data_IF_166995782180
#
_entry.id   IF_166995782180
#
_cell.length_a   1.000
_cell.length_b   1.000
_cell.length_c   1.000
_cell.angle_alpha   90.00
_cell.angle_beta   90.00
_cell.angle_gamma   90.00
#
_symmetry.space_group_name_H-M   'P 1'
#
loop_
_entity.id
_entity.type
_entity.pdbx_description
1 polymer ?
#
# COMPACT_ATOMS: atom_id res chain seq x y z
N UNK A 1 -9.54 1.34 -18.73
CA UNK A 1 -10.32 0.76 -19.60
C UNK A 1 -8.99 1.55 -20.75
N UNK A 2 -8.72 2.66 -20.57
CA UNK A 2 -7.49 3.21 -21.55
C UNK A 2 -6.23 2.12 -21.83
N UNK A 3 -5.86 1.44 -20.89
CA UNK A 3 -5.45 0.21 -21.46
C UNK A 3 -5.13 -0.48 -22.40
N UNK A 4 -6.81 -1.75 -21.79
CA UNK A 4 -7.60 -1.87 -22.93
C UNK A 4 -7.81 -2.03 -24.38
N UNK A 5 -8.22 -0.57 -24.07
CA UNK A 5 -8.31 -0.16 -25.30
C UNK A 5 -7.73 -0.10 -26.87
N UNK A 6 -6.28 0.54 -25.90
CA UNK A 6 -4.70 0.51 -26.41
C UNK A 6 -4.36 -0.30 -26.77
N UNK A 7 -4.21 -1.59 -26.25
CA UNK A 7 -4.28 -2.76 -26.61
C UNK A 7 -4.82 -3.30 -28.00
N UNK A 8 -6.21 -3.37 -27.78
CA UNK A 8 -7.10 -3.66 -29.38
C UNK A 8 -6.51 -2.84 -30.40
N UNK A 9 -5.97 -1.33 -30.23
CA UNK A 9 -5.52 -0.71 -31.01
C UNK A 9 -3.67 -0.83 -32.00
N UNK A 10 -3.48 -1.77 -31.04
CA UNK A 10 -2.12 -2.05 -31.12
C UNK A 10 -2.13 -3.17 -32.08
N UNK A 11 -1.13 -2.96 -33.43
CA UNK A 11 -1.17 -4.55 -34.30
C UNK A 11 0.22 -4.43 -34.71
N UNK A 12 1.13 -4.23 -33.37
CA UNK A 12 2.66 -4.68 -33.36
C UNK A 12 3.34 -4.84 -31.88
N UNK A 13 4.33 -5.14 -31.83
CA UNK A 13 4.99 -6.01 -31.21
C UNK A 13 4.73 -6.91 -30.49
N UNK A 14 4.66 -7.30 -28.49
CA UNK A 14 4.42 -8.41 -28.02
C UNK A 14 2.91 -8.88 -28.28
N UNK A 15 2.54 -7.62 -28.27
CA UNK A 15 0.87 -7.67 -27.45
C UNK A 15 0.03 -7.66 -28.81
N UNK A 16 -0.19 -7.70 -29.86
CA UNK A 16 -0.51 -7.80 -31.27
C UNK A 16 -1.50 -8.47 -31.31
N UNK A 17 -1.56 -9.57 -30.74
CA UNK A 17 -2.76 -10.65 -30.78
C UNK A 17 -3.39 -10.35 -29.65
N UNK A 18 -3.54 -9.84 -28.62
CA UNK A 18 -4.15 -9.61 -27.37
C UNK A 18 -5.55 -8.55 -28.08
N UNK A 19 -6.69 -9.28 -28.13
CA UNK A 19 -7.78 -8.33 -28.77
C UNK A 19 -9.06 -8.69 -27.12
N UNK A 20 -9.72 -7.88 -27.00
CA UNK A 20 -10.61 -8.40 -26.09
C UNK A 20 -11.73 -7.59 -27.00
N UNK A 21 -12.77 -8.45 -26.81
CA UNK A 21 -14.25 -8.13 -27.61
C UNK A 21 -15.40 -7.16 -26.55
N UNK A 22 -15.79 -7.20 -26.87
CA UNK A 22 -16.86 -6.01 -26.32
C UNK A 22 -17.45 -6.30 -24.78
N UNK A 23 -17.54 -7.80 -24.80
CA UNK A 23 -18.29 -8.58 -23.56
C UNK A 23 -16.87 -8.91 -22.81
N UNK A 24 -15.71 -8.84 -23.14
CA UNK A 24 -14.28 -9.03 -21.99
C UNK A 24 -14.26 -7.46 -21.62
N UNK A 25 -14.52 -6.47 -22.57
CA UNK A 25 -14.12 -4.71 -22.11
C UNK A 25 -15.14 -4.83 -21.03
N UNK A 26 -16.19 -4.99 -21.11
CA UNK A 26 -17.75 -4.93 -19.79
C UNK A 26 -17.40 -5.83 -19.03
N UNK A 27 -16.67 -7.23 -18.98
CA UNK A 27 -15.92 -7.79 -17.60
C UNK A 27 -15.03 -6.93 -16.79
N UNK A 28 -14.06 -6.52 -17.76
CA UNK A 28 -13.03 -5.80 -17.36
C UNK A 28 -13.28 -4.57 -16.56
N UNK A 29 -14.41 -3.56 -17.15
CA UNK A 29 -14.95 -2.44 -16.76
C UNK A 29 -15.37 -3.19 -15.09
N UNK A 30 -16.02 -3.90 -15.18
CA UNK A 30 -16.93 -4.60 -13.78
C UNK A 30 -15.64 -4.78 -12.63
N UNK A 31 -14.86 -5.80 -13.13
CA UNK A 31 -13.88 -6.13 -12.34
C UNK A 31 -12.98 -5.16 -11.50
N UNK A 32 -12.71 -3.94 -12.40
CA UNK A 32 -12.06 -2.83 -12.13
C UNK A 32 -12.21 -1.88 -11.06
N UNK A 33 -14.10 -1.56 -11.05
CA UNK A 33 -15.02 -1.12 -9.98
C UNK A 33 -14.55 -2.49 -8.91
N UNK A 34 -15.06 -3.14 -9.06
CA UNK A 34 -15.14 -4.50 -7.78
C UNK A 34 -13.77 -4.35 -7.10
N UNK A 35 -12.56 -3.91 -7.32
CA UNK A 35 -11.50 -4.40 -7.03
C UNK A 35 -10.70 -4.29 -5.79
N UNK A 36 -11.15 -3.32 -5.24
CA UNK A 36 -11.24 -2.92 -4.00
C UNK A 36 -12.52 -2.69 -3.25
N UNK A 37 -13.75 -2.93 -3.59
CA UNK A 37 -15.01 -3.33 -3.11
C UNK A 37 -14.46 -3.85 -1.52
N UNK A 38 -13.88 -4.97 -1.47
CA UNK A 38 -13.56 -5.59 0.01
C UNK A 38 -13.22 -4.41 1.48
N UNK A 39 -12.72 -3.55 0.36
CA UNK A 39 -11.99 -2.42 1.54
C UNK A 39 -13.37 -2.08 2.45
N UNK A 40 -14.39 -2.08 2.08
CA UNK A 40 -15.65 -1.30 3.09
C UNK A 40 -15.41 -2.01 4.53
N UNK A 41 -14.98 -3.12 4.63
CA UNK A 41 -14.56 -3.69 5.73
C UNK A 41 -13.90 -3.25 6.33
N UNK A 42 -12.74 -2.28 5.80
CA UNK A 42 -11.54 -1.77 6.66
C UNK A 42 -11.85 -1.07 7.48
N UNK A 43 -10.95 -1.19 8.74
CA UNK A 43 -11.56 0.31 10.20
C UNK A 43 -10.88 1.76 9.50
N UNK A 44 -11.62 2.56 9.68
CA UNK A 44 -11.37 3.75 9.13
C UNK A 44 -9.50 4.56 9.70
N UNK A 45 -9.39 3.72 10.90
CA UNK A 45 -7.73 4.36 11.54
C UNK A 45 -6.67 3.31 10.64
N UNK A 46 -7.07 2.61 9.68
CA UNK A 46 -6.55 1.84 8.71
C UNK A 46 -6.70 2.28 7.36
N UNK A 47 -8.09 2.90 6.83
CA UNK A 47 -7.71 3.57 5.62
C UNK A 47 -7.51 4.69 5.90
N UNK A 48 -7.92 5.69 6.35
CA UNK A 48 -7.21 7.08 6.47
C UNK A 48 -6.54 7.10 7.95
N UNK A 49 -5.10 6.57 7.68
CA UNK A 49 -3.85 7.06 8.77
C UNK A 49 -2.87 8.07 7.87
N UNK A 50 -3.02 9.38 8.88
CA UNK A 50 -1.77 9.77 8.31
C UNK A 50 -0.37 9.50 7.69
N UNK A 51 0.14 8.72 8.81
CA UNK A 51 1.70 8.03 9.09
C UNK A 51 1.36 6.51 8.87
N UNK A 52 2.76 6.22 8.50
CA UNK A 52 2.67 3.96 8.38
C UNK A 52 2.46 3.67 9.40
N UNK A 53 3.04 4.22 10.46
CA UNK A 53 2.49 3.21 11.90
C UNK A 53 1.40 3.78 12.61
N UNK A 54 0.66 5.09 12.06
CA UNK A 54 -0.79 5.25 12.91
C UNK A 54 -1.75 4.13 12.75
N UNK A 55 -2.51 4.13 13.98
CA UNK A 55 -3.37 3.17 14.38
C UNK A 55 -4.61 4.29 14.95
N UNK A 56 -4.94 3.59 16.00
CA UNK A 56 -5.81 4.86 16.87
C UNK A 56 -4.88 6.23 17.43
N UNK A 57 -3.33 6.07 17.41
CA UNK A 57 -2.16 7.24 17.77
C UNK A 57 -1.17 6.83 16.97
N UNK A 58 -0.35 7.82 16.62
CA UNK A 58 0.78 7.20 16.01
C UNK A 58 1.91 7.20 16.89
N UNK A 59 2.63 5.85 16.33
CA UNK A 59 3.31 4.99 17.18
C UNK A 59 4.41 4.96 16.89
N UNK A 60 5.17 6.27 15.98
CA UNK A 60 6.82 6.53 15.89
C UNK A 60 7.22 7.07 17.26
N UNK A 61 6.38 7.52 18.58
CA UNK A 61 6.91 7.93 19.63
C UNK A 61 7.24 6.54 20.28
N UNK A 62 6.63 5.62 20.25
CA UNK A 62 6.81 4.08 20.71
C UNK A 62 8.51 4.18 20.20
N UNK A 63 8.74 3.81 18.84
CA UNK A 63 10.00 3.83 18.27
C UNK A 63 11.18 4.58 19.15
N UNK A 64 10.92 6.17 19.06
CA UNK A 64 11.80 6.94 20.04
C UNK A 64 12.08 6.56 20.95
N UNK A 65 10.80 6.45 21.83
CA UNK A 65 10.98 5.71 23.26
C UNK A 65 11.88 4.74 23.59
N UNK A 66 11.89 3.78 22.41
CA UNK A 66 12.88 2.48 22.97
C UNK A 66 14.46 3.23 21.97
N UNK A 67 14.31 3.84 21.48
CA UNK A 67 16.18 4.45 21.27
C UNK A 67 16.54 4.85 22.36
N UNK A 68 15.47 6.26 22.61
CA UNK A 68 16.10 6.74 24.48
C UNK A 68 16.41 6.00 25.36
N UNK A 69 15.42 4.69 25.42
CA UNK A 69 15.92 4.00 26.90
C UNK A 69 17.17 3.15 26.44
N UNK A 70 17.23 2.90 24.93
CA UNK A 70 18.65 2.00 24.40
C UNK A 70 19.75 3.06 25.00
N UNK A 71 19.98 4.28 24.51
CA UNK A 71 21.27 5.45 24.65
C UNK A 71 21.39 5.66 25.86
N UNK A 72 20.66 5.73 27.14
CA UNK A 72 20.39 6.04 28.56
C UNK A 72 21.26 4.66 28.87
N UNK A 73 20.69 3.55 28.93
CA UNK A 73 21.15 2.27 29.21
C UNK A 73 22.66 2.09 28.90
N UNK A 74 22.91 2.51 27.62
CA UNK A 74 24.90 2.44 26.98
C UNK A 74 25.19 3.18 27.51
N UNK A 75 24.65 4.90 28.36
CA UNK A 75 25.58 5.55 29.29
C UNK A 75 25.57 5.11 30.59
N UNK A 76 24.88 4.42 31.21
CA UNK A 76 24.56 4.14 32.37
C UNK A 76 25.86 3.16 32.72
N UNK A 77 26.32 1.99 31.24
CA UNK A 77 26.88 1.21 31.38
C UNK A 77 28.14 1.16 31.11
N UNK A 78 28.32 2.37 30.46
CA UNK A 78 29.69 3.61 30.12
C UNK A 78 30.36 4.07 31.38
N UNK A 79 29.56 4.57 32.44
CA UNK A 79 29.38 5.63 32.93
C UNK A 79 30.18 4.66 34.75
N UNK A 80 29.27 3.36 34.56
CA UNK A 80 29.43 2.38 35.67
C UNK A 80 30.79 1.25 35.23
N UNK A 81 31.13 1.44 34.26
CA UNK A 81 32.10 0.77 33.89
C UNK A 81 33.75 0.98 34.24
N UNK A 82 33.55 2.50 34.79
CA UNK A 82 34.78 3.21 35.44
C UNK A 82 34.88 3.31 36.90
#
# INVERSE_FOLDING_TARGET
MAIAEGLNKTDYGKYKDTLFDSKELYELHIASWLHDAGKVTIPENVVDKGTKLEIIYDRINEIEHRYEILKRDAEITFLKSN
#
